data_IF_702944501567
#
_entry.id   IF_702944501567
#
_cell.length_a   1.000
_cell.length_b   1.000
_cell.length_c   1.000
_cell.angle_alpha   90.00
_cell.angle_beta   90.00
_cell.angle_gamma   90.00
#
_symmetry.space_group_name_H-M   'P 1'
#
loop_
_entity.id
_entity.type
_entity.pdbx_description
1 polymer ?
#
# COMPACT_ATOMS: atom_id res chain seq x y z
N UNK A 1 -53.53 -32.58 0.26
CA UNK A 1 -51.97 -31.49 1.73
C UNK A 1 -50.95 -32.42 1.27
N UNK A 2 -49.93 -31.98 0.58
CA UNK A 2 -48.66 -32.32 0.54
C UNK A 2 -47.66 -31.04 -0.15
N UNK A 3 -47.14 -29.86 0.76
CA UNK A 3 -46.38 -29.26 0.12
C UNK A 3 -44.76 -29.56 -0.19
N UNK A 4 -44.59 -29.80 -1.02
CA UNK A 4 -42.96 -30.18 -1.62
C UNK A 4 -41.70 -28.58 -1.38
N UNK A 5 -41.28 -28.56 -0.30
CA UNK A 5 -40.75 -27.46 0.11
C UNK A 5 -39.31 -27.57 -1.07
N UNK A 6 -38.83 -26.47 -1.96
CA UNK A 6 -38.12 -25.94 -2.55
C UNK A 6 -37.03 -25.64 -1.58
N UNK A 7 -35.39 -25.99 -1.71
CA UNK A 7 -34.83 -25.48 -1.56
C UNK A 7 -34.51 -24.00 -1.82
N UNK A 8 -34.52 -23.32 -1.75
CA UNK A 8 -33.80 -22.15 -2.31
C UNK A 8 -32.50 -22.15 -1.78
N UNK A 9 -31.05 -22.45 -2.99
CA UNK A 9 -29.67 -21.83 -3.52
C UNK A 9 -29.74 -20.47 -2.96
N UNK A 10 -29.00 -19.82 -2.36
CA UNK A 10 -29.03 -18.03 -2.00
C UNK A 10 -27.43 -18.18 -2.79
N UNK A 11 -27.52 -17.49 -4.00
CA UNK A 11 -26.35 -17.28 -4.59
C UNK A 11 -25.26 -16.42 -4.27
N UNK A 12 -24.15 -16.39 -3.95
CA UNK A 12 -22.97 -15.42 -4.49
C UNK A 12 -22.65 -14.55 -3.72
N UNK A 13 -21.22 -14.54 -3.21
CA UNK A 13 -20.38 -13.73 -2.77
C UNK A 13 -20.66 -11.79 -2.67
N UNK A 14 -21.04 -11.70 -1.21
CA UNK A 14 -20.66 -10.19 -1.14
C UNK A 14 -19.47 -9.81 -1.32
N UNK A 15 -18.68 -9.31 -1.88
CA UNK A 15 -17.27 -8.30 -2.20
C UNK A 15 -17.40 -8.12 -0.73
N UNK A 16 -16.24 -8.62 -0.37
CA UNK A 16 -15.88 -8.27 1.00
C UNK A 16 -14.81 -6.95 1.24
N UNK A 17 -15.10 -5.69 1.61
CA UNK A 17 -14.93 -4.32 1.99
C UNK A 17 -13.18 -4.94 2.87
N UNK A 18 -12.56 -4.01 2.12
CA UNK A 18 -11.17 -4.19 2.65
C UNK A 18 -10.65 -4.28 4.28
N UNK A 19 -10.58 -4.74 4.89
CA UNK A 19 -10.53 -3.48 6.04
C UNK A 19 -9.68 -2.87 6.54
N UNK A 20 -9.80 -2.18 7.49
CA UNK A 20 -8.97 -1.13 8.08
C UNK A 20 -8.45 -1.32 9.30
N UNK A 21 -6.79 -1.60 9.02
CA UNK A 21 -6.07 -2.27 9.86
C UNK A 21 -5.13 -1.03 10.20
N UNK A 22 -5.05 -0.65 11.42
CA UNK A 22 -3.96 0.51 11.78
C UNK A 22 -2.85 -0.22 11.60
N UNK A 23 -1.65 1.51 10.91
CA UNK A 23 -0.55 1.07 10.27
C UNK A 23 0.49 0.48 11.56
N UNK A 24 0.24 0.69 12.74
CA UNK A 24 1.05 0.20 13.52
C UNK A 24 0.84 -1.24 13.92
N UNK A 25 -0.29 -2.13 13.29
CA UNK A 25 -0.85 -3.23 13.68
C UNK A 25 0.35 -4.41 13.07
N UNK A 26 0.57 -5.94 13.40
CA UNK A 26 0.71 -6.52 12.36
C UNK A 26 -0.01 -7.17 12.03
N UNK A 27 0.03 -6.89 10.22
CA UNK A 27 -0.46 -7.89 9.13
C UNK A 27 -1.53 -9.31 9.94
N UNK A 28 -2.66 -9.37 8.84
CA UNK A 28 -2.37 -11.03 9.58
C UNK A 28 -2.75 -11.38 7.98
N UNK A 29 -1.80 -12.91 8.34
CA UNK A 29 -1.76 -13.62 7.08
C UNK A 29 -3.38 -14.00 6.31
N UNK A 30 -3.41 -13.75 4.72
CA UNK A 30 -4.56 -13.72 3.74
C UNK A 30 -5.96 -13.24 4.35
N UNK A 31 -5.36 -11.92 4.36
CA UNK A 31 -6.18 -10.76 4.50
C UNK A 31 -6.55 -10.01 3.55
N UNK A 32 -7.67 -8.80 3.50
CA UNK A 32 -7.35 -7.74 2.74
C UNK A 32 -7.65 -6.50 3.47
N UNK A 33 -6.40 -5.90 3.29
CA UNK A 33 -6.66 -4.24 3.88
C UNK A 33 -6.38 -3.16 2.83
N UNK A 34 -7.07 -1.96 3.24
CA UNK A 34 -7.19 -0.79 2.82
C UNK A 34 -5.71 0.06 2.72
N UNK A 35 -5.00 0.06 1.69
CA UNK A 35 -3.78 0.68 1.25
C UNK A 35 -3.49 1.88 0.75
N UNK A 36 -2.77 2.35 0.50
CA UNK A 36 -2.15 3.41 0.03
C UNK A 36 -0.34 3.71 -1.06
N UNK A 37 -0.52 3.99 -2.15
CA UNK A 37 0.24 4.53 -2.40
C UNK A 37 0.62 5.89 -3.41
N UNK A 38 1.37 6.11 -2.63
CA UNK A 38 2.23 7.89 -3.31
C UNK A 38 2.65 7.65 -4.76
N UNK A 39 2.22 8.65 -5.82
CA UNK A 39 2.60 8.61 -7.15
C UNK A 39 2.69 9.77 -7.76
N UNK A 40 2.70 9.80 -9.49
CA UNK A 40 2.45 11.27 -9.59
C UNK A 40 1.07 10.89 -10.39
N UNK A 41 0.37 12.30 -11.41
CA UNK A 41 -0.60 12.27 -12.01
C UNK A 41 -0.65 11.13 -13.21
N UNK A 42 0.60 11.18 -13.84
CA UNK A 42 0.50 10.80 -15.26
C UNK A 42 0.60 8.89 -14.76
N UNK A 43 1.85 8.47 -13.57
CA UNK A 43 1.80 7.49 -13.36
C UNK A 43 0.46 6.79 -12.51
N UNK A 44 -0.43 7.24 -11.83
CA UNK A 44 -1.99 7.01 -11.75
C UNK A 44 -2.56 6.77 -12.46
N UNK A 45 -2.86 7.66 -13.74
CA UNK A 45 -3.44 7.34 -15.00
C UNK A 45 -2.57 5.94 -15.86
N UNK A 46 -1.74 6.29 -15.42
CA UNK A 46 -0.98 4.92 -16.53
C UNK A 46 -1.12 3.29 -15.16
N UNK A 47 -1.25 3.54 -14.52
CA UNK A 47 -1.89 2.02 -12.86
C UNK A 47 -2.94 1.96 -13.26
N UNK A 48 -3.89 2.81 -13.36
CA UNK A 48 -5.43 2.41 -13.74
C UNK A 48 -5.62 1.71 -14.61
N UNK A 49 -4.74 1.87 -16.25
CA UNK A 49 -4.89 1.58 -17.56
C UNK A 49 -4.34 0.32 -17.15
N UNK A 50 -3.01 -0.19 -16.84
CA UNK A 50 -2.56 -1.30 -17.11
C UNK A 50 -2.32 -1.49 -15.99
N UNK A 51 -2.40 -1.89 -14.72
CA UNK A 51 -1.88 -2.21 -13.42
C UNK A 51 -0.94 -1.67 -12.94
N UNK A 52 -0.46 -2.15 -11.83
CA UNK A 52 0.87 -1.72 -11.39
C UNK A 52 2.62 -2.60 -12.27
N UNK A 53 2.96 -2.30 -12.60
CA UNK A 53 4.25 -2.42 -12.40
C UNK A 53 5.21 -2.50 -11.64
N UNK A 54 5.83 -3.95 -11.08
CA UNK A 54 6.46 -4.07 -9.78
C UNK A 54 7.98 -3.30 -10.38
N UNK A 55 8.11 -2.37 -8.95
CA UNK A 55 10.12 -1.95 -9.00
C UNK A 55 10.97 -3.24 -8.94
N UNK A 56 11.86 -3.27 -9.59
CA UNK A 56 12.79 -4.24 -10.21
C UNK A 56 13.84 -4.22 -8.62
N UNK A 57 13.52 -3.38 -7.84
CA UNK A 57 14.75 -3.72 -6.66
C UNK A 57 14.39 -2.37 -5.43
N UNK A 58 14.49 -2.42 -3.84
CA UNK A 58 14.38 -1.24 -3.34
C UNK A 58 14.54 -2.04 -1.82
N UNK A 59 14.52 -1.42 -0.88
CA UNK A 59 14.73 -2.02 0.29
C UNK A 59 14.20 -3.35 0.80
N UNK A 60 13.26 -3.82 0.32
CA UNK A 60 12.78 -4.98 0.42
C UNK A 60 12.62 -5.91 -0.78
N UNK A 61 13.67 -5.72 -2.05
CA UNK A 61 13.72 -6.28 -3.10
C UNK A 61 12.34 -5.79 -4.24
N UNK A 62 12.00 -6.62 -5.03
CA UNK A 62 11.22 -6.42 -5.87
C UNK A 62 9.89 -6.76 -5.60
N UNK A 63 8.90 -5.64 -6.50
CA UNK A 63 7.60 -5.62 -6.19
C UNK A 63 6.84 -4.42 -5.99
N UNK A 64 5.34 -4.11 -5.44
CA UNK A 64 4.80 -3.14 -5.08
C UNK A 64 5.02 -2.60 -3.76
N UNK A 65 5.65 -1.36 -3.48
CA UNK A 65 5.41 -0.82 -2.16
C UNK A 65 4.70 0.00 -1.54
N UNK A 66 3.62 -0.38 -0.88
CA UNK A 66 2.35 0.37 0.31
C UNK A 66 2.38 0.49 1.24
N UNK A 67 1.29 1.47 1.60
CA UNK A 67 1.41 1.89 3.00
C UNK A 67 0.32 1.56 3.33
N UNK A 68 -0.22 1.42 5.08
CA UNK A 68 -1.42 1.82 5.23
C UNK A 68 -1.42 2.88 6.29
N UNK A 69 -0.49 3.73 6.15
CA UNK A 69 -0.19 5.02 6.50
C UNK A 69 -0.93 5.90 5.28
N UNK A 70 -2.01 6.70 5.04
CA UNK A 70 -2.33 7.71 3.76
C UNK A 70 -1.40 8.94 3.71
N UNK A 71 -1.13 9.23 5.53
CA UNK A 71 0.02 10.30 5.62
C UNK A 71 1.32 10.46 4.53
N UNK A 72 1.63 8.94 5.03
CA UNK A 72 3.12 8.65 4.39
C UNK A 72 3.39 8.78 2.77
N UNK A 73 2.09 7.56 2.43
CA UNK A 73 2.09 7.48 1.31
C UNK A 73 1.84 9.43 0.01
N UNK A 74 0.93 10.28 1.46
CA UNK A 74 1.17 11.68 0.06
C UNK A 74 2.22 12.46 0.13
N UNK A 75 3.46 11.99 0.81
CA UNK A 75 4.55 12.36 0.98
C UNK A 75 5.53 11.87 -0.88
N UNK A 76 4.90 11.64 -1.08
CA UNK A 76 5.59 10.37 -2.34
C UNK A 76 4.93 10.80 -3.49
N UNK A 77 5.59 11.20 -4.75
CA UNK A 77 7.29 11.07 -4.71
C UNK A 77 8.08 12.50 -4.13
N UNK A 78 9.00 12.13 -3.51
CA UNK A 78 9.41 13.50 -2.88
C UNK A 78 9.87 15.18 -3.41
N UNK A 79 10.07 14.21 -4.65
CA UNK A 79 10.96 15.45 -6.09
C UNK A 79 9.85 15.71 -6.92
N UNK A 80 8.42 15.56 -6.50
CA UNK A 80 7.69 16.23 -7.64
C UNK A 80 6.63 17.49 -6.47
N UNK A 81 6.21 18.36 -7.18
CA UNK A 81 5.54 19.12 -6.94
C UNK A 81 4.06 18.50 -5.90
N UNK A 82 3.64 19.24 -5.30
CA UNK A 82 2.16 18.57 -4.48
C UNK A 82 1.21 18.84 -5.60
N UNK A 83 0.95 19.72 -6.52
CA UNK A 83 0.05 19.52 -7.29
C UNK A 83 -0.11 18.67 -8.23
N UNK A 84 1.20 17.54 -8.18
CA UNK A 84 0.91 16.50 -9.77
C UNK A 84 1.08 15.06 -8.56
N UNK A 85 1.63 15.47 -7.04
CA UNK A 85 1.48 14.04 -6.54
C UNK A 85 -0.56 13.49 -6.37
N UNK A 86 -0.65 12.08 -6.61
CA UNK A 86 -0.99 11.56 -6.21
C UNK A 86 -1.16 10.62 -5.23
N UNK A 87 -1.97 9.80 -4.19
CA UNK A 87 -2.79 8.87 -3.90
C UNK A 87 -3.64 8.02 -4.03
N UNK A 88 -2.90 6.69 -4.93
CA UNK A 88 -4.11 5.31 -5.29
C UNK A 88 -4.10 5.19 -3.51
N UNK A 89 -5.44 4.74 -3.49
CA UNK A 89 -6.27 3.95 -2.29
C UNK A 89 -6.33 2.60 -3.29
N UNK A 90 -5.94 1.57 -2.29
CA UNK A 90 -5.72 0.41 -2.93
C UNK A 90 -6.79 -0.29 -1.95
N UNK A 91 -7.16 -1.85 -2.43
CA UNK A 91 -7.69 -2.91 -1.60
C UNK A 91 -6.21 -3.81 -1.90
N UNK A 92 -5.48 -4.32 -0.91
CA UNK A 92 -4.65 -5.10 -1.28
C UNK A 92 -4.66 -6.36 -0.87
N UNK A 93 -4.53 -7.69 -1.12
CA UNK A 93 -4.52 -9.01 -0.44
C UNK A 93 -3.29 -9.07 -0.53
N UNK A 94 -2.69 -9.42 1.14
CA UNK A 94 -1.48 -9.37 1.38
C UNK A 94 -0.78 -10.95 1.67
N UNK A 95 -1.82 -12.15 1.54
CA UNK A 95 -1.15 -13.56 1.29
C UNK A 95 -0.63 -13.91 2.64
N UNK A 96 0.48 -14.28 2.53
CA UNK A 96 1.28 -15.17 3.07
C UNK A 96 2.29 -13.72 3.53
N UNK A 97 2.57 -12.75 4.63
CA UNK A 97 3.30 -11.87 5.28
C UNK A 97 4.44 -12.54 5.67
N UNK A 98 5.61 -11.73 5.75
CA UNK A 98 7.12 -12.12 6.48
C UNK A 98 7.67 -10.79 6.90
N UNK A 99 7.05 -10.65 8.10
CA UNK A 99 7.91 -9.37 8.73
C UNK A 99 9.03 -9.34 8.66
N UNK A 100 10.07 -8.20 8.24
CA UNK A 100 11.28 -7.80 7.80
C UNK A 100 11.51 -6.53 9.15
N UNK A 101 12.17 -6.65 10.28
CA UNK A 101 12.31 -5.85 11.12
C UNK A 101 13.96 -5.38 11.38
N UNK A 102 14.90 -5.58 10.33
CA UNK A 102 16.18 -4.89 10.44
C UNK A 102 16.71 -5.13 9.75
N UNK A 103 17.55 -4.12 9.53
CA UNK A 103 18.68 -4.10 7.92
C UNK A 103 19.51 -5.47 8.20
N UNK A 104 19.55 -5.88 7.03
CA UNK A 104 20.62 -7.20 6.57
C UNK A 104 19.22 -8.43 7.19
N UNK A 105 18.65 -8.57 7.40
CA UNK A 105 17.68 -9.63 7.62
C UNK A 105 17.61 -10.63 6.56
N UNK A 106 17.82 -12.17 6.87
CA UNK A 106 18.59 -13.12 5.93
C UNK A 106 17.51 -13.22 4.67
N UNK A 107 16.03 -12.80 5.02
CA UNK A 107 14.92 -12.91 4.00
C UNK A 107 14.25 -11.36 3.17
N UNK A 108 15.26 -10.13 3.68
CA UNK A 108 15.08 -8.81 3.50
C UNK A 108 14.81 -8.69 1.77
N UNK A 109 15.27 -9.19 0.84
CA UNK A 109 15.16 -8.98 -0.16
C UNK A 109 14.53 -10.55 -0.98
N UNK A 110 14.44 -11.36 -0.90
CA UNK A 110 14.50 -13.14 -1.03
C UNK A 110 13.16 -13.86 -0.25
N UNK A 111 12.68 -13.03 0.20
CA UNK A 111 11.14 -13.46 1.20
C UNK A 111 10.32 -14.20 -0.27
N UNK A 112 9.70 -13.30 -1.24
CA UNK A 112 9.24 -14.18 -2.28
C UNK A 112 9.06 -15.36 -2.61
N UNK A 113 10.81 -15.52 -2.76
CA UNK A 113 10.99 -16.71 -3.30
C UNK A 113 11.16 -17.90 -2.32
N UNK A 114 10.53 -17.75 -0.93
CA UNK A 114 10.36 -18.29 0.23
C UNK A 114 8.82 -18.53 0.86
N UNK A 115 7.86 -18.41 -0.22
CA UNK A 115 6.49 -18.07 -0.73
C UNK A 115 5.71 -17.50 -0.02
N UNK A 116 6.22 -16.03 0.67
CA UNK A 116 5.95 -15.12 0.90
C UNK A 116 5.04 -14.39 -0.19
N UNK A 117 3.73 -13.73 -0.11
CA UNK A 117 3.37 -12.72 -0.85
C UNK A 117 3.62 -10.88 -0.45
N UNK A 118 3.88 -10.75 0.53
CA UNK A 118 3.96 -9.40 1.11
C UNK A 118 4.98 -9.23 2.22
N UNK A 119 6.32 -8.54 2.01
CA UNK A 119 6.88 -8.09 2.98
C UNK A 119 6.63 -7.13 3.89
N UNK A 120 6.78 -6.82 5.20
CA UNK A 120 5.89 -5.88 5.81
C UNK A 120 7.02 -5.80 7.31
N UNK A 121 7.51 -4.46 7.36
CA UNK A 121 8.33 -3.75 7.82
C UNK A 121 7.38 -3.52 8.67
N UNK A 122 7.72 -3.45 10.15
CA UNK A 122 6.74 -2.80 11.35
C UNK A 122 7.38 -0.97 11.13
N UNK A 123 6.63 -0.20 12.09
CA UNK A 123 7.08 1.08 12.40
C UNK A 123 8.09 0.72 13.87
N UNK A 124 9.25 1.68 13.71
CA UNK A 124 9.86 2.15 14.51
C UNK A 124 11.02 0.75 14.53
N UNK A 125 11.43 0.10 13.68
CA UNK A 125 12.05 -1.13 13.67
C UNK A 125 13.70 -0.53 12.95
N UNK A 126 13.99 0.66 12.51
CA UNK A 126 14.68 1.30 11.90
C UNK A 126 15.49 0.53 10.23
N UNK A 127 14.18 -0.14 9.78
CA UNK A 127 14.46 0.13 8.36
C UNK A 127 14.43 1.19 7.46
N UNK A 128 13.47 2.35 7.91
CA UNK A 128 13.23 3.11 6.81
C UNK A 128 13.38 4.74 8.00
N UNK A 129 13.69 5.58 7.26
CA UNK A 129 14.08 6.79 8.11
C UNK A 129 12.86 7.33 8.57
N UNK A 130 11.71 7.14 8.14
CA UNK A 130 10.61 7.72 8.61
C UNK A 130 9.94 7.52 10.39
N UNK A 131 10.76 5.93 10.38
CA UNK A 131 9.78 4.91 11.45
C UNK A 131 8.87 4.45 10.70
N UNK A 132 8.06 5.12 9.92
CA UNK A 132 6.79 4.41 9.49
C UNK A 132 7.03 2.59 9.15
N UNK A 133 5.80 2.31 9.30
CA UNK A 133 5.65 0.93 8.26
C UNK A 133 5.96 0.65 6.85
N UNK A 134 6.11 -0.18 6.02
CA UNK A 134 6.16 0.05 4.79
C UNK A 134 5.76 -1.64 4.29
N UNK A 135 4.81 -1.74 3.32
CA UNK A 135 4.57 -2.99 2.73
C UNK A 135 5.48 -3.20 1.28
N UNK A 136 5.73 -4.38 0.90
CA UNK A 136 5.99 -4.63 -0.67
C UNK A 136 5.57 -5.76 -0.59
N UNK A 137 4.77 -5.94 -1.92
CA UNK A 137 3.51 -6.64 -2.32
C UNK A 137 4.55 -7.55 -3.41
N UNK A 138 4.51 -8.75 -3.99
CA UNK A 138 5.36 -9.67 -4.82
C UNK A 138 4.27 -9.12 -6.14
N UNK A 139 3.02 -9.80 -6.27
CA UNK A 139 2.47 -10.16 -7.53
C UNK A 139 1.53 -8.85 -7.56
N UNK A 140 1.37 -8.24 -8.50
CA UNK A 140 0.54 -6.82 -8.71
C UNK A 140 -0.45 -7.02 -8.78
N UNK A 141 -0.98 -8.46 -9.14
CA UNK A 141 -2.61 -8.90 -9.11
C UNK A 141 -3.28 -8.75 -8.08
N UNK A 142 -2.35 -9.01 -6.93
CA UNK A 142 -2.88 -8.80 -5.59
C UNK A 142 -3.67 -7.10 -5.03
N UNK A 143 -3.11 -6.66 -5.96
CA UNK A 143 -3.88 -4.99 -6.12
C UNK A 143 -4.61 -4.14 -6.64
N UNK A 144 -5.49 -4.23 -5.84
CA UNK A 144 -7.14 -3.60 -6.62
C UNK A 144 -6.98 -1.97 -6.57
N UNK A 145 -6.82 -0.88 -7.34
CA UNK A 145 -7.19 0.26 -7.09
C UNK A 145 -8.87 0.93 -7.02
N UNK A 146 -8.84 1.26 -5.77
CA UNK A 146 -10.16 1.53 -5.78
C UNK A 146 -10.28 3.24 -6.11
N UNK A 147 -9.59 4.14 -5.59
CA UNK A 147 -9.80 5.71 -5.21
C UNK A 147 -8.12 6.38 -5.95
N UNK A 148 -8.34 7.34 -6.72
CA UNK A 148 -7.46 8.33 -6.66
C UNK A 148 -7.80 9.42 -5.85
N UNK A 149 -6.63 9.71 -5.03
CA UNK A 149 -6.64 10.88 -4.06
C UNK A 149 -5.89 12.16 -4.32
N UNK A 150 -6.14 13.33 -4.35
CA UNK A 150 -5.22 14.39 -4.28
C UNK A 150 -4.95 14.79 -2.80
N UNK A 151 -3.90 14.88 -2.64
CA UNK A 151 -2.92 15.07 -1.40
C UNK A 151 -3.78 16.25 -1.15
N UNK A 152 -3.70 16.35 0.34
CA UNK A 152 -4.24 18.13 0.60
C UNK A 152 -2.75 18.83 0.33
N UNK A 153 -2.75 19.83 -0.10
CA UNK A 153 -1.81 20.75 -0.38
C UNK A 153 -1.33 20.99 1.13
N UNK A 154 0.08 20.81 1.04
CA UNK A 154 0.57 21.20 2.09
C UNK A 154 0.67 22.95 2.04
N UNK A 155 0.33 23.93 2.71
CA UNK A 155 1.10 25.46 2.62
C UNK A 155 2.48 25.04 2.38
N UNK A 156 2.72 26.07 1.02
CA UNK A 156 4.08 26.76 0.45
C UNK A 156 4.88 27.27 1.64
N UNK A 157 6.06 26.26 1.77
CA UNK A 157 7.35 27.40 2.72
C UNK A 157 7.67 28.28 1.27
N UNK A 158 6.62 29.54 1.04
CA UNK A 158 7.75 30.38 0.10
C UNK A 158 7.31 31.47 1.19
N UNK A 159 9.33 31.91 1.18
CA UNK A 159 9.61 33.20 1.97
C UNK A 159 9.14 33.56 3.53
N UNK A 160 9.91 32.93 4.33
CA UNK A 160 10.16 34.79 5.47
C UNK A 160 11.65 34.91 4.73
N UNK A 161 10.58 36.53 4.02
CA UNK A 161 11.80 37.23 4.10
C UNK A 161 12.53 37.98 5.54
N UNK A 162 13.47 37.99 6.02
CA UNK A 162 14.05 38.27 7.12
C UNK A 162 14.12 40.20 6.82
N UNK A 163 13.59 40.35 7.75
CA UNK A 163 13.65 41.93 8.08
C UNK A 163 14.63 42.30 9.24
N UNK A 164 15.91 42.59 8.34
CA UNK A 164 17.29 43.09 9.26
C UNK A 164 16.82 43.79 9.62
N UNK A 165 16.51 44.20 11.32
CA UNK A 165 16.98 45.46 11.78
C UNK A 165 18.33 45.50 12.43
#
# INVERSE_FOLDING_TARGET
>A
MRRSRAHRAEDGAMGSRASSLPSNSKPVNNSSYRMYHGTTKEAAENIKRNGFAPSADGMLGPGVYVSRDPEKASRYPLDVDSRDRRILELKVDVGKVKKIDHQGHPLQKSWHSKGYDTAWVPPKCGMVPSGLEEDCVWDPSRIKVTKVIKPKSLPSTDCYEYDDE
#
